data_IF_978330336601
#
_entry.id   IF_978330336601
#
_cell.length_a   1.000
_cell.length_b   1.000
_cell.length_c   1.000
_cell.angle_alpha   90.00
_cell.angle_beta   90.00
_cell.angle_gamma   90.00
#
_symmetry.space_group_name_H-M   'P 1'
#
loop_
_entity.id
_entity.type
_entity.pdbx_description
1 polymer ?
#
# COMPACT_ATOMS: atom_id res chain seq x y z
N UNK A 1 -30.69 -43.78 -1.47
CA UNK A 1 -31.32 -42.88 -2.71
C UNK A 1 -29.80 -42.33 -3.14
N UNK A 2 -29.41 -41.61 -4.22
CA UNK A 2 -28.27 -41.72 -4.67
C UNK A 2 -27.67 -39.71 -4.21
N UNK A 3 -26.59 -39.57 -3.53
CA UNK A 3 -25.87 -38.71 -3.55
C UNK A 3 -25.23 -37.96 -4.85
N UNK A 4 -26.12 -37.39 -6.07
CA UNK A 4 -25.79 -36.35 -7.29
C UNK A 4 -25.72 -35.42 -7.10
N UNK A 5 -25.77 -34.75 -6.41
CA UNK A 5 -25.38 -32.48 -6.33
C UNK A 5 -24.09 -32.17 -6.42
N UNK A 6 -23.40 -33.01 -5.81
CA UNK A 6 -22.23 -32.19 -5.94
C UNK A 6 -21.13 -32.19 -7.09
N UNK A 7 -21.22 -32.95 -8.35
CA UNK A 7 -20.40 -32.53 -9.25
C UNK A 7 -21.11 -31.50 -10.20
N UNK A 8 -22.58 -31.03 -10.43
CA UNK A 8 -23.00 -29.85 -11.06
C UNK A 8 -22.17 -28.40 -11.05
N UNK A 9 -21.18 -27.81 -10.03
CA UNK A 9 -20.60 -26.71 -10.07
C UNK A 9 -19.37 -26.34 -10.90
N UNK A 10 -18.67 -27.37 -11.36
CA UNK A 10 -17.66 -26.84 -12.03
C UNK A 10 -18.05 -27.24 -13.32
N UNK A 11 -19.28 -27.64 -14.15
CA UNK A 11 -19.56 -27.49 -15.66
C UNK A 11 -20.35 -26.60 -15.68
N UNK A 12 -21.01 -25.53 -14.39
CA UNK A 12 -21.59 -24.80 -14.72
C UNK A 12 -20.55 -23.71 -15.99
N UNK A 13 -19.50 -23.40 -15.16
CA UNK A 13 -18.39 -22.37 -15.71
C UNK A 13 -17.74 -22.85 -17.36
N UNK A 14 -17.98 -24.29 -17.44
CA UNK A 14 -17.43 -24.69 -18.74
C UNK A 14 -18.22 -24.41 -19.78
N UNK A 15 -19.47 -24.28 -19.53
CA UNK A 15 -20.66 -24.19 -20.86
C UNK A 15 -20.83 -22.56 -21.47
N UNK A 16 -20.48 -21.78 -20.60
CA UNK A 16 -20.47 -20.15 -21.11
C UNK A 16 -19.47 -20.43 -21.78
N UNK A 17 -19.81 -19.67 -23.35
CA UNK A 17 -18.62 -19.67 -24.00
C UNK A 17 -18.02 -18.25 -23.69
N UNK A 18 -17.33 -17.52 -22.89
CA UNK A 18 -16.89 -16.82 -22.50
C UNK A 18 -15.42 -17.35 -22.50
N UNK A 19 -14.88 -16.87 -24.12
CA UNK A 19 -13.50 -16.45 -24.38
C UNK A 19 -12.91 -15.52 -24.14
N UNK A 20 -12.32 -15.89 -23.06
CA UNK A 20 -10.84 -15.11 -21.76
C UNK A 20 -10.23 -14.59 -22.23
N UNK A 21 -9.72 -15.61 -23.72
CA UNK A 21 -8.37 -14.53 -24.46
C UNK A 21 -9.02 -13.60 -25.23
N UNK A 22 -8.59 -12.22 -25.07
CA UNK A 22 -9.00 -11.29 -25.81
C UNK A 22 -8.32 -11.76 -27.59
N UNK A 23 -9.54 -11.64 -28.18
CA UNK A 23 -9.49 -11.77 -29.54
C UNK A 23 -8.22 -10.83 -30.09
N UNK A 24 -7.69 -11.57 -30.96
CA UNK A 24 -6.48 -10.98 -31.74
C UNK A 24 -6.52 -9.28 -32.53
N UNK A 25 -7.42 -9.33 -32.09
CA UNK A 25 -8.30 -7.84 -32.80
C UNK A 25 -8.69 -6.88 -31.78
N UNK A 26 -8.55 -6.93 -30.26
CA UNK A 26 -8.98 -6.73 -29.41
C UNK A 26 -7.49 -6.88 -28.61
N UNK A 27 -6.50 -7.39 -28.60
CA UNK A 27 -5.14 -7.17 -28.43
C UNK A 27 -4.39 -6.72 -29.34
N UNK A 28 -5.07 -6.40 -30.43
CA UNK A 28 -4.04 -5.24 -31.32
C UNK A 28 -4.52 -4.23 -30.68
N UNK A 29 -6.18 -3.74 -30.50
CA UNK A 29 -6.46 -2.68 -30.24
C UNK A 29 -6.21 -2.00 -28.97
N UNK A 30 -5.84 -2.84 -27.77
CA UNK A 30 -5.54 -2.83 -26.40
C UNK A 30 -3.48 -2.13 -26.94
N UNK A 31 -2.98 -2.64 -28.00
CA UNK A 31 -1.09 -2.59 -28.25
C UNK A 31 -1.26 -1.40 -28.85
N UNK A 32 -2.31 -1.02 -29.90
CA UNK A 32 -2.29 0.61 -30.31
C UNK A 32 -2.89 1.11 -29.66
N UNK A 33 -3.97 1.39 -28.03
CA UNK A 33 -4.31 2.39 -27.28
C UNK A 33 -2.91 2.05 -26.26
N UNK A 34 -2.48 0.93 -26.14
CA UNK A 34 -0.81 1.42 -24.96
C UNK A 34 0.19 2.33 -26.12
N UNK A 35 0.34 1.85 -27.23
CA UNK A 35 0.96 2.52 -28.33
C UNK A 35 0.97 4.07 -28.21
N UNK A 36 -0.33 4.74 -28.40
CA UNK A 36 -0.81 5.62 -28.61
C UNK A 36 -0.79 6.37 -27.04
N UNK A 37 -0.64 5.65 -25.97
CA UNK A 37 -0.93 5.83 -24.83
C UNK A 37 0.74 6.58 -24.58
N UNK A 38 1.61 5.57 -24.68
CA UNK A 38 3.45 5.62 -25.11
C UNK A 38 3.71 6.73 -25.80
N UNK A 39 2.65 6.80 -26.79
CA UNK A 39 3.61 8.21 -28.28
C UNK A 39 2.76 9.37 -27.70
N UNK A 40 2.02 9.38 -27.19
CA UNK A 40 1.28 10.50 -26.63
C UNK A 40 1.47 11.23 -25.37
N UNK A 41 2.53 10.33 -24.52
CA UNK A 41 3.48 11.44 -23.59
C UNK A 41 4.50 11.88 -24.67
N UNK A 42 4.44 13.33 -23.92
CA UNK A 42 5.38 14.13 -24.72
C UNK A 42 6.70 13.77 -23.82
N UNK A 43 7.39 12.79 -24.71
CA UNK A 43 8.78 12.45 -25.07
C UNK A 43 9.74 13.93 -25.02
N UNK A 44 10.71 14.17 -23.60
CA UNK A 44 11.49 15.72 -23.63
C UNK A 44 11.87 15.62 -24.81
N UNK A 45 11.23 16.65 -26.25
CA UNK A 45 11.89 17.43 -26.70
C UNK A 45 12.78 18.10 -26.50
N UNK A 46 14.40 17.44 -26.74
CA UNK A 46 15.44 18.10 -26.67
C UNK A 46 14.71 19.83 -26.86
N UNK A 47 15.41 20.56 -26.32
CA UNK A 47 14.91 21.63 -26.31
C UNK A 47 16.13 22.57 -27.16
N UNK A 48 16.77 22.02 -27.68
CA UNK A 48 17.65 22.21 -29.12
C UNK A 48 17.31 22.37 -30.82
N UNK A 49 15.56 21.86 -30.51
CA UNK A 49 15.52 21.58 -32.48
C UNK A 49 14.05 22.79 -32.21
N UNK A 50 14.24 23.67 -31.45
CA UNK A 50 12.82 24.67 -31.71
C UNK A 50 14.18 25.74 -31.79
N UNK A 51 15.18 26.26 -31.26
CA UNK A 51 15.90 27.17 -31.55
C UNK A 51 16.54 27.34 -33.15
N UNK A 52 16.83 26.12 -33.67
CA UNK A 52 17.62 26.08 -35.38
C UNK A 52 16.73 26.61 -35.88
N UNK A 53 15.26 26.57 -35.55
CA UNK A 53 14.11 26.95 -36.67
C UNK A 53 13.51 28.21 -36.54
N UNK A 54 13.71 28.42 -35.51
CA UNK A 54 13.84 30.17 -35.26
C UNK A 54 14.95 31.07 -35.67
N UNK A 55 16.19 30.30 -35.36
CA UNK A 55 17.16 31.13 -36.56
C UNK A 55 17.55 31.23 -37.92
N UNK A 56 16.59 30.08 -38.47
CA UNK A 56 16.68 29.67 -39.61
C UNK A 56 15.87 31.03 -40.54
N UNK A 57 15.09 31.35 -39.81
CA UNK A 57 13.62 32.25 -39.77
C UNK A 57 14.14 33.89 -39.65
N UNK A 58 14.72 34.10 -38.83
CA UNK A 58 15.43 35.62 -38.40
C UNK A 58 16.56 36.03 -39.33
N UNK A 59 17.70 35.13 -39.71
CA UNK A 59 18.28 35.28 -41.05
C UNK A 59 17.74 35.92 -42.07
N UNK A 60 16.44 36.13 -42.33
CA UNK A 60 16.23 36.03 -43.73
C UNK A 60 15.65 37.77 -43.74
N UNK A 61 15.78 38.75 -42.66
CA UNK A 61 15.38 39.69 -42.43
C UNK A 61 16.61 40.63 -42.27
N UNK A 62 16.81 41.76 -43.37
CA UNK A 62 18.11 42.23 -42.72
C UNK A 62 17.88 43.64 -41.95
N UNK A 63 17.53 43.23 -40.63
CA UNK A 63 17.42 44.47 -39.42
C UNK A 63 18.27 45.06 -38.89
N UNK A 64 18.74 46.50 -38.65
CA UNK A 64 20.10 46.90 -38.17
C UNK A 64 19.84 46.40 -36.56
N UNK A 65 21.33 46.00 -36.22
CA UNK A 65 21.84 45.31 -35.11
C UNK A 65 21.33 46.02 -34.02
N UNK A 66 20.95 47.04 -33.78
CA UNK A 66 20.05 47.92 -32.63
C UNK A 66 18.71 47.18 -32.14
N UNK A 67 18.02 46.35 -32.69
CA UNK A 67 16.55 45.95 -32.34
C UNK A 67 16.88 44.80 -32.13
N UNK A 68 17.61 43.73 -31.88
CA UNK A 68 18.32 42.63 -31.48
C UNK A 68 18.70 42.91 -29.90
N UNK A 69 19.49 43.69 -29.84
CA UNK A 69 20.12 44.27 -28.22
C UNK A 69 18.89 44.57 -27.70
N UNK A 70 17.77 45.35 -27.66
CA UNK A 70 16.71 45.55 -26.92
C UNK A 70 15.33 44.07 -26.54
N UNK A 71 15.88 43.30 -28.12
CA UNK A 71 14.70 42.05 -27.55
C UNK A 71 15.60 41.45 -26.62
N UNK A 72 16.69 41.00 -27.09
CA UNK A 72 17.81 40.09 -25.59
C UNK A 72 17.68 40.61 -24.07
N UNK A 73 18.14 41.81 -24.45
CA UNK A 73 18.09 42.48 -22.92
C UNK A 73 16.54 42.40 -22.09
N UNK A 74 15.44 42.60 -23.11
CA UNK A 74 14.01 42.41 -22.37
C UNK A 74 13.97 40.49 -22.68
N UNK A 75 14.39 39.68 -23.51
CA UNK A 75 14.02 38.61 -22.76
C UNK A 75 15.28 37.88 -21.36
N UNK A 76 16.43 38.61 -21.46
CA UNK A 76 16.90 38.54 -20.35
C UNK A 76 16.43 38.72 -18.96
N UNK A 77 15.66 39.92 -19.12
CA UNK A 77 14.99 40.31 -17.75
C UNK A 77 13.60 39.71 -17.65
N UNK A 78 13.16 38.73 -18.76
CA UNK A 78 12.17 37.71 -18.44
C UNK A 78 12.77 36.59 -17.96
N UNK A 79 13.51 36.25 -18.28
CA UNK A 79 14.68 34.89 -17.70
C UNK A 79 15.25 35.26 -16.64
N UNK A 80 15.36 36.09 -15.90
CA UNK A 80 15.66 36.30 -14.49
C UNK A 80 15.24 36.86 -13.28
N UNK A 81 13.46 37.20 -13.63
CA UNK A 81 12.42 37.57 -13.35
C UNK A 81 11.15 35.84 -12.63
N UNK A 82 11.97 36.04 -11.26
CA UNK A 82 11.13 34.83 -10.30
C UNK A 82 11.16 33.17 -11.01
N UNK A 83 12.19 33.23 -10.71
CA UNK A 83 12.31 31.14 -10.18
C UNK A 83 12.74 31.63 -8.26
N UNK A 84 10.92 32.46 -8.42
CA UNK A 84 10.43 32.56 -6.98
C UNK A 84 10.78 31.30 -6.63
N UNK A 85 11.90 29.87 -5.72
CA UNK A 85 11.37 29.11 -4.75
C UNK A 85 9.76 29.12 -4.21
N UNK A 86 9.24 28.34 -4.47
CA UNK A 86 7.75 28.51 -4.04
C UNK A 86 7.81 28.89 -2.67
N UNK A 87 6.79 30.18 -2.39
CA UNK A 87 6.96 31.25 -0.99
C UNK A 87 6.80 30.30 0.30
N UNK A 88 7.07 28.95 0.45
CA UNK A 88 7.53 28.64 1.74
C UNK A 88 8.33 27.47 2.15
N UNK A 89 9.20 27.28 3.14
CA UNK A 89 10.41 25.72 3.08
C UNK A 89 10.04 24.14 3.20
N UNK A 90 10.24 23.25 2.41
CA UNK A 90 9.70 22.32 2.63
C UNK A 90 9.92 21.82 4.10
N UNK A 91 10.68 22.55 5.09
CA UNK A 91 11.19 22.10 6.81
C UNK A 91 9.89 22.68 7.44
N UNK A 92 8.89 23.72 6.97
CA UNK A 92 8.23 24.26 7.62
C UNK A 92 6.65 23.78 7.01
N UNK A 93 6.56 23.20 6.32
CA UNK A 93 5.68 21.94 5.90
C UNK A 93 5.62 20.61 6.97
N UNK A 94 7.00 19.93 6.86
CA UNK A 94 6.90 19.04 7.66
C UNK A 94 6.74 19.24 9.23
N UNK A 95 7.23 20.42 9.56
CA UNK A 95 7.27 20.69 10.66
C UNK A 95 5.88 21.11 11.73
N UNK A 96 5.04 21.55 10.70
CA UNK A 96 3.43 21.79 10.52
C UNK A 96 3.06 20.20 11.39
N UNK A 97 3.17 19.27 10.30
CA UNK A 97 2.92 18.15 10.30
C UNK A 97 3.32 17.08 11.57
N UNK A 98 4.77 17.75 11.70
CA UNK A 98 4.99 16.77 13.17
C UNK A 98 4.52 17.71 14.59
N UNK A 99 4.46 18.91 14.46
CA UNK A 99 3.70 20.13 15.52
C UNK A 99 2.42 19.81 15.73
N UNK A 100 1.35 18.91 15.09
CA UNK A 100 0.18 19.07 14.89
C UNK A 100 -0.26 17.71 16.33
N UNK A 101 -1.10 18.75 16.81
CA UNK A 101 -1.65 17.77 18.39
C UNK A 101 -2.80 16.80 18.08
N UNK A 102 -3.43 17.42 17.23
CA UNK A 102 -5.00 16.98 16.48
C UNK A 102 -4.59 16.94 14.47
N UNK A 103 -5.69 15.93 14.52
CA UNK A 103 -5.67 16.21 13.21
C UNK A 103 -7.12 15.73 12.66
N UNK A 104 -8.12 15.83 11.69
CA UNK A 104 -8.74 15.33 11.32
C UNK A 104 -9.09 15.39 9.61
N UNK A 105 -9.17 14.24 8.95
CA UNK A 105 -9.26 14.49 7.41
C UNK A 105 -10.46 13.38 6.85
N UNK A 106 -10.55 13.52 5.63
CA UNK A 106 -11.76 12.15 4.91
C UNK A 106 -10.43 11.27 4.28
N UNK A 107 -10.48 10.41 4.11
CA UNK A 107 -9.54 9.08 3.58
C UNK A 107 -10.34 8.05 2.15
N UNK A 108 -9.73 8.35 0.94
CA UNK A 108 -10.22 7.03 0.39
C UNK A 108 -8.69 5.93 -0.14
N UNK A 109 -9.49 4.86 -0.24
CA UNK A 109 -8.85 3.95 -0.09
C UNK A 109 -9.18 3.08 -1.66
N UNK A 110 -8.51 3.35 -2.76
CA UNK A 110 -9.05 2.29 -3.86
C UNK A 110 -7.78 1.42 -3.92
N UNK A 111 -8.86 -0.04 -3.73
CA UNK A 111 -7.65 -1.54 -4.05
C UNK A 111 -8.14 -1.65 -5.75
N UNK A 112 -6.89 -2.13 -6.41
CA UNK A 112 -7.53 -2.43 -7.74
C UNK A 112 -8.47 -3.34 -7.65
N UNK A 113 -9.44 -3.45 -8.89
CA UNK A 113 -10.38 -4.63 -8.73
C UNK A 113 -11.65 -4.39 -7.61
N UNK A 114 -11.67 -3.55 -6.68
CA UNK A 114 -12.62 -3.31 -5.42
C UNK A 114 -13.29 -2.03 -5.51
N UNK A 115 -14.05 -1.83 -4.78
CA UNK A 115 -15.31 -0.73 -4.69
C UNK A 115 -13.99 0.53 -3.91
N UNK A 116 -13.74 1.79 -4.09
CA UNK A 116 -13.37 2.86 -3.20
C UNK A 116 -13.86 2.90 -1.93
N UNK A 117 -13.29 2.93 -0.84
CA UNK A 117 -13.81 2.79 0.62
C UNK A 117 -13.23 4.17 0.76
N UNK A 118 -14.02 4.91 1.15
CA UNK A 118 -14.44 6.09 2.41
C UNK A 118 -14.76 5.91 3.32
N UNK A 119 -13.85 6.95 4.39
CA UNK A 119 -13.80 6.91 5.42
C UNK A 119 -13.40 8.48 6.51
N UNK A 120 -13.83 8.70 7.38
CA UNK A 120 -13.19 9.73 8.47
C UNK A 120 -12.33 9.44 9.02
N UNK A 121 -10.90 9.93 9.49
CA UNK A 121 -9.97 9.56 9.93
C UNK A 121 -9.56 10.76 11.10
N UNK A 122 -9.32 10.72 12.67
CA UNK A 122 -8.77 11.40 13.59
C UNK A 122 -8.18 11.23 14.38
N UNK A 123 -6.95 12.12 14.69
CA UNK A 123 -5.75 11.70 15.02
C UNK A 123 -6.16 11.98 16.93
N UNK A 124 -5.69 12.23 17.38
CA UNK A 124 -5.51 12.85 19.05
C UNK A 124 -4.11 12.41 19.62
N UNK A 125 -3.42 13.09 19.83
CA UNK A 125 -1.88 12.71 20.43
C UNK A 125 -1.93 12.67 21.94
N UNK A 126 -1.60 11.50 22.58
CA UNK A 126 0.12 11.09 21.78
C UNK A 126 -0.24 9.90 20.90
N UNK A 127 -1.17 8.95 20.57
CA UNK A 127 -1.30 7.78 20.03
C UNK A 127 -3.07 7.46 19.66
N UNK A 128 -3.46 8.17 20.23
CA UNK A 128 -5.12 7.97 19.91
C UNK A 128 -5.45 8.12 18.59
N UNK A 129 -6.29 7.21 17.93
CA UNK A 129 -6.28 7.11 16.44
C UNK A 129 -8.08 6.60 16.27
N UNK A 130 -8.68 7.40 15.36
CA UNK A 130 -10.33 6.90 15.03
C UNK A 130 -10.15 7.07 13.24
N UNK A 131 -10.91 5.96 13.16
CA UNK A 131 -11.43 5.67 11.64
C UNK A 131 -13.09 5.26 11.46
N UNK A 132 -13.72 6.16 10.68
CA UNK A 132 -15.33 5.70 10.91
C UNK A 132 -15.55 5.55 9.18
N UNK A 133 -15.73 4.31 8.85
CA UNK A 133 -16.16 4.07 7.71
C UNK A 133 -17.53 4.32 7.31
N UNK A 134 -18.13 4.20 5.90
CA UNK A 134 -19.47 4.70 5.86
C UNK A 134 -20.47 3.17 5.86
N UNK A 135 -19.84 2.12 6.11
CA UNK A 135 -20.08 0.48 6.49
C UNK A 135 -21.42 1.25 8.35
N UNK A 136 -20.85 2.12 8.88
CA UNK A 136 -21.17 1.93 10.08
C UNK A 136 -19.42 0.97 11.20
N UNK A 137 -18.91 0.74 10.30
CA UNK A 137 -17.40 0.15 10.61
C UNK A 137 -17.01 1.65 11.52
N UNK A 138 -16.35 0.90 12.91
CA UNK A 138 -15.52 1.84 13.69
C UNK A 138 -14.33 1.30 13.95
N UNK A 139 -13.30 1.93 13.80
CA UNK A 139 -12.35 1.76 14.49
C UNK A 139 -11.20 2.56 15.32
N UNK A 140 -11.06 1.99 16.71
CA UNK A 140 -10.13 3.16 17.69
C UNK A 140 -9.18 2.46 18.39
N UNK A 141 -8.35 3.25 18.32
CA UNK A 141 -7.06 2.53 18.68
C UNK A 141 -6.04 3.52 19.45
N UNK A 142 -5.69 3.12 20.78
CA UNK A 142 -4.61 3.46 21.60
C UNK A 142 -3.86 2.52 21.55
N UNK A 143 -2.45 3.16 21.01
CA UNK A 143 -1.45 2.31 20.95
C UNK A 143 -0.12 2.70 22.18
N UNK A 144 -0.53 3.64 23.13
CA UNK A 144 -0.09 3.71 24.48
C UNK A 144 -0.06 2.42 25.30
N UNK A 145 -1.68 1.94 25.16
CA UNK A 145 -1.66 1.17 25.67
C UNK A 145 -1.64 0.10 25.24
N UNK A 146 -1.64 -0.04 23.95
CA UNK A 146 -1.40 -1.58 23.20
C UNK A 146 -2.93 -1.87 22.64
N UNK A 147 -3.99 -1.38 22.58
CA UNK A 147 -5.59 -1.35 22.43
C UNK A 147 -5.71 -1.17 21.07
N UNK A 148 -6.53 -2.28 20.41
CA UNK A 148 -7.55 -1.48 18.85
C UNK A 148 -8.79 -2.30 19.26
N UNK A 149 -9.60 -1.55 18.88
CA UNK A 149 -10.88 -1.86 19.30
C UNK A 149 -12.05 -1.35 17.80
N UNK A 150 -12.13 -2.62 17.35
CA UNK A 150 -13.52 -2.23 16.16
C UNK A 150 -15.18 -2.41 16.60
N UNK A 151 -15.68 -1.67 16.11
CA UNK A 151 -17.16 -1.49 16.29
C UNK A 151 -17.70 -2.05 15.49
N UNK A 152 -18.44 -2.82 15.22
CA UNK A 152 -19.63 -2.71 13.92
C UNK A 152 -20.96 -1.82 14.83
N UNK A 153 -21.09 -1.04 14.49
CA UNK A 153 -22.22 0.02 15.15
C UNK A 153 -23.55 -0.24 14.60
N UNK A 154 -23.65 -1.31 13.62
CA UNK A 154 -25.23 -1.96 12.82
C UNK A 154 -25.26 -3.55 13.45
N UNK A 155 -24.45 -3.79 14.03
CA UNK A 155 -24.58 -5.59 14.25
C UNK A 155 -24.19 -5.37 15.95
N UNK A 156 -24.05 -3.91 16.52
CA UNK A 156 -24.07 -4.32 18.05
C UNK A 156 -22.71 -5.16 17.98
N UNK A 157 -21.79 -5.26 17.64
CA UNK A 157 -20.01 -6.37 17.82
C UNK A 157 -19.25 -5.50 18.08
N UNK A 158 -18.33 -5.59 19.08
CA UNK A 158 -17.16 -5.01 18.99
C UNK A 158 -16.10 -6.38 19.40
N UNK A 159 -14.83 -6.01 18.61
CA UNK A 159 -13.43 -6.83 18.64
C UNK A 159 -12.38 -6.18 19.40
N UNK A 160 -12.08 -6.34 20.17
CA UNK A 160 -11.26 -5.59 21.00
C UNK A 160 -9.42 -6.83 20.99
N UNK A 161 -8.55 -6.08 19.90
CA UNK A 161 -7.52 -6.50 19.97
C UNK A 161 -6.09 -5.96 20.74
N UNK A 162 -6.05 -6.71 21.94
CA UNK A 162 -5.09 -6.49 22.68
C UNK A 162 -3.60 -7.08 22.22
N UNK A 163 -2.74 -5.66 22.14
CA UNK A 163 -1.40 -6.45 21.32
C UNK A 163 -0.48 -6.55 22.34
N UNK A 164 0.05 -7.98 22.38
CA UNK A 164 1.03 -8.49 23.12
C UNK A 164 2.54 -8.52 22.23
N UNK A 165 3.37 -7.98 23.06
CA UNK A 165 5.32 -8.40 22.74
C UNK A 165 5.17 -7.37 21.72
N UNK A 166 4.95 -6.01 21.94
CA UNK A 166 5.33 -5.35 20.96
C UNK A 166 6.47 -4.94 21.32
N UNK A 167 7.24 -4.80 19.88
CA UNK A 167 8.58 -4.34 20.25
C UNK A 167 9.11 -3.16 20.80
N UNK A 168 9.97 -2.30 21.35
CA UNK A 168 9.61 -1.48 22.04
C UNK A 168 10.32 -0.53 20.76
N UNK A 169 10.79 -0.46 19.67
CA UNK A 169 10.80 0.44 18.12
C UNK A 169 9.96 0.31 17.54
N UNK A 170 8.72 -0.29 18.15
CA UNK A 170 7.42 -0.21 17.02
C UNK A 170 6.47 0.24 18.23
N UNK A 171 6.42 0.68 19.94
CA UNK A 171 6.12 1.50 20.46
C UNK A 171 5.51 2.70 19.82
N UNK A 172 4.53 3.44 19.90
CA UNK A 172 4.26 4.47 18.87
C UNK A 172 3.99 4.75 17.61
N UNK A 173 4.51 3.89 16.89
CA UNK A 173 5.09 3.44 15.51
C UNK A 173 4.62 2.50 14.66
N UNK A 174 3.51 2.27 15.00
CA UNK A 174 2.68 0.98 14.18
C UNK A 174 1.58 1.52 13.14
N UNK A 175 1.88 0.56 11.66
CA UNK A 175 1.17 1.06 10.63
C UNK A 175 -0.63 0.76 11.00
N UNK A 176 -1.20 1.06 12.96
CA UNK A 176 -2.41 0.52 12.93
C UNK A 176 -2.72 2.55 13.42
N UNK A 177 -1.87 3.30 13.64
CA UNK A 177 -2.00 4.75 13.31
C UNK A 177 -1.61 5.10 12.21
N UNK A 178 -2.63 5.21 11.27
CA UNK A 178 -1.73 6.12 9.33
C UNK A 178 -1.29 7.25 10.35
N UNK A 179 -1.73 8.24 10.82
CA UNK A 179 -1.07 8.94 11.31
C UNK A 179 0.55 9.48 11.58
N UNK A 180 0.33 8.82 11.92
CA UNK A 180 1.93 8.50 13.18
C UNK A 180 2.91 7.93 12.11
N UNK A 181 2.49 6.92 10.95
CA UNK A 181 3.12 6.25 9.98
C UNK A 181 3.61 7.06 8.82
N UNK A 182 2.65 8.19 9.03
CA UNK A 182 2.98 9.23 8.10
C UNK A 182 4.46 10.14 8.26
N UNK A 183 3.89 10.62 9.79
CA UNK A 183 4.73 10.77 10.57
C UNK A 183 6.71 10.15 10.37
N UNK A 184 6.42 9.27 10.19
CA UNK A 184 7.69 8.62 10.45
C UNK A 184 8.10 8.17 9.14
N UNK A 185 7.88 8.56 8.20
CA UNK A 185 7.71 8.42 6.71
C UNK A 185 8.39 9.79 6.06
N UNK A 186 8.02 10.51 6.63
CA UNK A 186 8.48 11.86 6.74
C UNK A 186 9.71 12.31 7.46
N UNK A 187 9.98 11.96 8.39
CA UNK A 187 11.05 11.94 9.44
C UNK A 187 12.33 11.23 8.33
N UNK A 188 11.91 10.22 7.93
CA UNK A 188 12.70 9.45 7.26
C UNK A 188 13.41 9.78 5.83
N UNK A 189 12.27 10.10 5.29
CA UNK A 189 12.65 10.76 3.95
C UNK A 189 13.66 12.64 4.08
N UNK A 190 12.82 13.21 4.99
CA UNK A 190 13.68 14.43 5.45
C UNK A 190 14.95 13.99 6.13
N UNK A 191 15.54 13.19 6.29
CA UNK A 191 17.37 12.76 6.64
C UNK A 191 17.81 12.97 5.81
N UNK A 192 17.49 13.08 4.59
CA UNK A 192 17.99 13.16 2.94
C UNK A 192 17.24 13.96 2.27
N UNK A 193 16.72 14.63 2.32
CA UNK A 193 15.97 15.76 1.49
C UNK A 193 16.52 15.97 0.39
N UNK A 194 17.71 15.82 -0.50
CA UNK A 194 18.07 16.18 -1.31
C UNK A 194 18.07 14.63 -2.65
N UNK A 195 17.97 13.47 -1.84
CA UNK A 195 17.89 12.12 -2.18
C UNK A 195 16.66 11.87 -2.31
N UNK A 196 15.52 12.17 -1.76
CA UNK A 196 14.66 11.70 -0.52
C UNK A 196 13.19 12.27 -1.15
N UNK A 197 13.48 13.41 -1.44
CA UNK A 197 12.38 14.92 -1.78
C UNK A 197 12.01 15.59 -3.36
N UNK A 198 11.63 15.90 -4.30
CA UNK A 198 11.70 15.70 -5.46
C UNK A 198 10.53 17.09 -5.43
N UNK A 199 10.55 18.23 -5.70
CA UNK A 199 9.78 19.42 -5.55
C UNK A 199 9.42 19.15 -6.75
N UNK A 200 7.55 19.29 -6.90
CA UNK A 200 6.54 19.21 -8.19
C UNK A 200 6.72 20.65 -8.67
N UNK A 201 6.61 21.78 -7.65
CA UNK A 201 6.31 22.74 -8.10
C UNK A 201 4.74 23.25 -7.66
N UNK A 202 4.05 24.23 -8.27
CA UNK A 202 2.92 24.54 -7.99
C UNK A 202 2.07 24.06 -8.74
N UNK A 203 0.70 23.75 -8.51
CA UNK A 203 -0.38 23.05 -8.99
C UNK A 203 -1.69 23.28 -8.32
N UNK A 204 -2.64 22.88 -9.20
CA UNK A 204 -3.91 23.13 -8.54
C UNK A 204 -4.74 22.20 -8.40
N UNK A 205 -5.52 21.89 -7.40
CA UNK A 205 -5.71 20.42 -6.51
C UNK A 205 -7.38 21.11 -5.80
N UNK A 206 -8.54 20.11 -6.42
CA UNK A 206 -9.67 20.51 -5.82
C UNK A 206 -10.33 22.18 -6.09
N UNK A 207 -9.56 22.60 -7.10
CA UNK A 207 -9.61 24.34 -7.29
C UNK A 207 -8.86 25.32 -6.43
N UNK A 208 -8.01 24.76 -5.65
CA UNK A 208 -6.77 25.46 -4.63
C UNK A 208 -5.42 25.27 -5.20
N UNK A 209 -4.36 26.40 -5.28
CA UNK A 209 -3.63 26.66 -5.83
C UNK A 209 -2.56 26.16 -4.24
N UNK A 210 -1.92 25.05 -4.95
CA UNK A 210 -1.13 24.14 -4.23
C UNK A 210 0.52 24.01 -4.56
N UNK A 211 1.52 23.46 -3.52
CA UNK A 211 2.49 23.48 -3.53
C UNK A 211 2.82 21.97 -3.81
N UNK A 212 3.33 21.46 -4.43
CA UNK A 212 3.98 19.49 -4.68
C UNK A 212 4.70 19.38 -4.42
N UNK A 213 5.36 17.76 -3.37
CA UNK A 213 6.81 17.60 -2.38
C UNK A 213 6.32 16.10 -2.81
N UNK A 214 7.26 15.51 -3.88
CA UNK A 214 6.99 13.76 -3.75
C UNK A 214 7.74 13.38 -2.79
N UNK A 215 7.89 12.24 -1.65
CA UNK A 215 8.67 11.70 -1.14
C UNK A 215 9.08 10.19 -1.30
N UNK A 216 10.36 10.27 -1.30
CA UNK A 216 10.47 8.87 -2.18
C UNK A 216 10.58 8.06 -0.47
N UNK A 217 9.64 7.05 -0.48
CA UNK A 217 9.48 6.24 0.43
C UNK A 217 9.34 4.47 0.21
N UNK A 218 10.11 3.66 0.51
CA UNK A 218 10.03 2.73 0.24
C UNK A 218 8.74 1.70 -0.28
N UNK A 219 8.71 1.13 -0.98
CA UNK A 219 7.49 0.34 -1.44
C UNK A 219 5.60 1.33 -0.91
N UNK A 220 6.01 2.99 -0.80
CA UNK A 220 4.88 3.36 -0.42
C UNK A 220 5.14 5.17 -1.03
N UNK A 221 5.59 5.66 -2.39
CA UNK A 221 5.62 6.80 -2.40
C UNK A 221 4.63 8.11 -2.15
N UNK A 222 4.96 8.84 -1.57
CA UNK A 222 4.00 9.80 -1.12
C UNK A 222 3.82 10.84 -2.06
N UNK A 223 2.92 11.40 -2.39
CA UNK A 223 3.01 13.17 -2.62
C UNK A 223 2.10 13.67 -1.56
N UNK A 224 2.52 14.93 -1.10
CA UNK A 224 1.93 15.83 -0.39
C UNK A 224 1.78 17.06 -1.15
N UNK A 225 0.69 17.61 -0.98
CA UNK A 225 0.46 18.67 -1.75
C UNK A 225 -0.20 19.64 -0.41
N UNK A 226 0.38 21.14 -0.43
CA UNK A 226 0.78 22.05 0.52
C UNK A 226 0.04 23.22 0.25
N UNK A 227 -0.86 24.06 1.10
CA UNK A 227 -1.65 25.47 0.88
C UNK A 227 -0.49 25.98 1.05
N UNK A 228 0.40 27.10 -0.02
CA UNK A 228 1.73 27.86 0.31
C UNK A 228 1.18 29.00 1.29
N UNK A 229 0.26 29.35 1.82
CA UNK A 229 -0.61 30.45 2.91
C UNK A 229 -0.33 29.97 4.18
N UNK A 230 -0.84 28.93 4.38
CA UNK A 230 -1.09 28.31 5.88
C UNK A 230 0.04 27.16 5.88
N UNK A 231 0.57 26.86 4.93
CA UNK A 231 1.93 25.77 5.03
C UNK A 231 1.62 24.71 5.85
N UNK A 232 0.29 23.97 5.81
CA UNK A 232 -0.24 22.72 6.09
C UNK A 232 -0.96 21.81 4.60
N UNK A 233 -0.69 20.64 4.65
CA UNK A 233 -1.09 19.63 3.39
C UNK A 233 -2.79 19.96 3.19
N UNK A 234 -3.01 20.13 2.12
CA UNK A 234 -4.25 20.18 1.68
C UNK A 234 -4.98 18.79 1.18
N UNK A 235 -3.58 18.16 0.92
CA UNK A 235 -3.94 16.98 0.39
C UNK A 235 -3.02 15.85 0.64
N UNK A 236 -2.52 14.51 0.58
CA UNK A 236 -2.11 13.90 0.86
C UNK A 236 -2.18 12.36 -0.11
N UNK A 237 -1.21 12.16 -1.13
CA UNK A 237 -1.18 11.09 -2.31
C UNK A 237 -0.37 9.51 -1.88
N UNK A 238 -0.50 8.69 -1.71
CA UNK A 238 0.30 7.58 -1.48
C UNK A 238 -0.59 6.32 -1.98
N UNK A 239 1.02 5.19 -3.45
CA UNK A 239 0.69 4.36 -4.03
C UNK A 239 1.34 3.44 -3.74
N UNK A 240 0.91 2.12 -3.73
CA UNK A 240 1.60 0.72 -2.67
C UNK A 240 1.24 -0.11 -4.18
N UNK A 241 2.43 -0.13 -4.84
CA UNK A 241 2.74 -0.75 -6.27
C UNK A 241 2.69 -2.00 -6.30
N UNK A 242 2.47 -2.85 -4.86
CA UNK A 242 2.13 -4.32 -4.87
C UNK A 242 0.97 -4.65 -5.36
N UNK A 243 0.72 -6.23 -6.30
CA UNK A 243 -0.16 -6.30 -6.41
C UNK A 243 -1.39 -6.56 -5.40
N UNK A 244 -2.79 -5.98 -5.41
CA UNK A 244 -3.21 -5.87 -6.20
C UNK A 244 -2.34 -4.22 -5.73
N UNK A 245 -2.60 -3.16 -7.05
CA UNK A 245 -2.22 -2.33 -6.46
C UNK A 245 -3.19 -0.93 -5.35
N UNK A 246 -2.75 -0.34 -4.80
CA UNK A 246 -3.68 0.25 -3.70
C UNK A 246 -3.19 1.74 -3.82
N UNK A 247 -4.23 2.25 -3.81
CA UNK A 247 -4.21 4.01 -4.06
C UNK A 247 -4.80 4.77 -2.70
N UNK A 248 -3.92 5.34 -2.21
CA UNK A 248 -4.66 6.51 -0.42
C UNK A 248 -4.29 7.73 -0.72
N UNK A 249 -5.94 8.22 -0.83
CA UNK A 249 -5.64 9.79 -0.94
C UNK A 249 -6.07 9.93 0.18
N UNK A 250 -5.75 11.42 0.84
CA UNK A 250 -6.35 11.76 2.26
C UNK A 250 -6.57 13.12 1.82
N UNK A 251 -7.34 13.98 2.18
CA UNK A 251 -7.83 15.33 1.68
C UNK A 251 -8.62 16.09 2.93
N UNK A 252 -8.65 17.14 2.51
CA UNK A 252 -10.06 18.15 4.12
C UNK A 252 -9.12 18.01 5.19
N UNK A 253 -7.68 18.05 5.02
CA UNK A 253 -7.14 17.78 6.79
C UNK A 253 -7.48 19.48 7.53
N UNK A 254 -7.47 19.34 8.43
CA UNK A 254 -7.67 20.18 9.82
C UNK A 254 -7.24 19.63 10.98
N UNK A 255 -6.09 20.49 11.14
CA UNK A 255 -4.90 20.35 12.13
C UNK A 255 -5.28 20.98 13.26
N UNK A 256 -4.67 20.97 14.73
CA UNK A 256 -4.76 21.65 15.90
C UNK A 256 -6.20 22.09 16.35
N UNK A 257 -7.33 21.14 16.16
CA UNK A 257 -8.99 21.28 16.06
C UNK A 257 -8.85 20.88 17.64
N UNK A 258 -9.80 21.84 17.64
CA UNK A 258 -10.33 20.83 19.18
C UNK A 258 -11.73 20.13 19.23
N UNK A 259 -10.82 18.42 19.61
CA UNK A 259 -11.71 17.32 19.49
C UNK A 259 -12.23 16.87 20.72
N UNK A 260 -13.58 16.32 20.61
CA UNK A 260 -13.98 15.51 21.69
C UNK A 260 -13.02 14.41 22.27
N UNK A 261 -12.46 13.82 23.28
CA UNK A 261 -11.90 12.88 23.65
C UNK A 261 -12.18 11.44 23.64
N UNK A 262 -13.94 12.30 24.21
CA UNK A 262 -14.62 10.56 24.34
C UNK A 262 -14.81 9.95 23.17
N UNK A 263 -14.62 10.32 21.90
CA UNK A 263 -14.62 9.74 20.60
C UNK A 263 -13.61 9.05 20.67
N UNK A 264 -12.58 8.65 20.99
CA UNK A 264 -11.37 7.96 21.47
C UNK A 264 -11.43 7.07 22.52
N UNK A 265 -12.30 6.81 23.54
CA UNK A 265 -12.62 6.07 24.68
C UNK A 265 -12.57 4.65 24.19
N UNK A 266 -11.91 3.56 24.49
CA UNK A 266 -11.95 2.43 24.27
C UNK A 266 -13.20 1.57 25.29
N UNK A 267 -13.89 2.54 25.65
CA UNK A 267 -15.19 1.79 26.41
C UNK A 267 -16.34 1.26 25.32
N UNK A 268 -16.55 0.14 25.69
CA UNK A 268 -17.56 -0.50 24.22
C UNK A 268 -19.20 -0.12 25.07
N UNK A 269 -20.09 0.42 24.56
CA UNK A 269 -20.95 0.60 24.62
C UNK A 269 -22.10 -0.18 24.95
N UNK A 270 -22.87 -0.29 26.06
CA UNK A 270 -24.05 -1.11 26.15
C UNK A 270 -24.66 -1.96 25.18
N UNK A 271 -25.39 -3.06 25.60
CA UNK A 271 -25.57 -4.15 24.65
C UNK A 271 -24.77 -4.62 23.12
N UNK A 272 -23.54 -4.21 23.27
CA UNK A 272 -22.62 -4.93 22.32
C UNK A 272 -22.23 -6.36 22.86
N UNK A 273 -22.19 -7.39 22.00
CA UNK A 273 -21.61 -8.68 21.92
C UNK A 273 -20.23 -8.34 21.81
N UNK A 274 -19.40 -8.77 22.74
CA UNK A 274 -18.16 -8.56 23.04
C UNK A 274 -16.92 -9.39 22.99
N UNK A 275 -15.82 -8.98 21.72
CA UNK A 275 -14.89 -10.34 21.83
C UNK A 275 -13.78 -9.74 21.86
N UNK A 276 -12.53 -10.20 22.74
CA UNK A 276 -11.45 -9.99 22.89
C UNK A 276 -10.06 -11.01 22.55
N UNK A 277 -9.53 -10.58 21.87
CA UNK A 277 -8.28 -11.19 21.47
C UNK A 277 -6.80 -10.52 21.88
N UNK A 278 -6.25 -11.55 22.06
CA UNK A 278 -4.70 -11.09 22.11
C UNK A 278 -3.96 -11.26 21.13
N UNK A 279 -3.23 -10.42 20.89
CA UNK A 279 -2.49 -10.59 19.01
C UNK A 279 -1.04 -9.85 19.22
N UNK A 280 -0.14 -11.21 18.92
CA UNK A 280 1.32 -11.28 18.56
C UNK A 280 1.65 -10.25 17.65
N UNK A 281 2.10 -8.81 18.19
CA UNK A 281 2.66 -7.97 17.70
C UNK A 281 4.23 -7.92 17.55
N UNK A 282 4.81 -8.89 18.07
CA UNK A 282 6.36 -9.30 17.20
C UNK A 282 6.38 -9.18 16.33
N UNK A 283 7.92 -9.00 15.41
CA UNK A 283 7.84 -9.64 14.23
C UNK A 283 7.58 -11.49 13.82
N UNK A 284 6.92 -11.20 12.25
CA UNK A 284 6.60 -12.19 12.19
C UNK A 284 8.20 -13.20 11.97
N UNK A 285 7.96 -14.63 12.32
CA UNK A 285 9.09 -15.80 12.04
C UNK A 285 8.87 -16.09 10.87
N UNK A 286 9.56 -17.59 10.67
CA UNK A 286 9.94 -18.32 9.62
C UNK A 286 8.96 -19.57 10.14
N UNK A 287 8.18 -20.03 11.36
CA UNK A 287 7.60 -20.88 12.19
C UNK A 287 6.07 -20.13 11.68
N UNK A 288 5.95 -18.99 11.96
CA UNK A 288 4.49 -18.07 11.50
C UNK A 288 3.93 -18.52 10.30
N UNK A 289 5.25 -18.47 9.12
CA UNK A 289 4.98 -18.61 7.88
C UNK A 289 4.56 -20.44 7.48
N UNK A 290 5.65 -20.87 8.33
CA UNK A 290 5.28 -22.39 8.11
C UNK A 290 4.10 -23.02 8.49
N UNK A 291 3.22 -22.67 9.57
CA UNK A 291 1.72 -22.57 10.09
C UNK A 291 1.09 -22.16 9.07
N UNK A 292 1.06 -20.94 8.40
CA UNK A 292 0.19 -20.15 7.59
C UNK A 292 -0.22 -21.36 6.52
N UNK A 293 1.51 -21.99 5.71
CA UNK A 293 1.02 -22.69 4.71
C UNK A 293 1.09 -24.62 4.90
N UNK A 294 0.63 -24.46 6.32
CA UNK A 294 -0.23 -25.96 6.60
C UNK A 294 -1.50 -25.81 6.44
N UNK A 295 -1.83 -24.93 7.30
CA UNK A 295 -3.32 -24.49 7.17
C UNK A 295 -3.48 -24.40 5.94
N UNK A 296 -3.23 -23.35 5.21
CA UNK A 296 -3.50 -23.23 3.21
C UNK A 296 -3.57 -24.54 2.49
N UNK A 297 -2.64 -25.67 2.87
CA UNK A 297 -2.17 -27.03 2.54
C UNK A 297 -3.73 -27.92 2.76
N UNK A 298 -4.25 -27.76 4.28
CA UNK A 298 -5.32 -28.11 5.10
C UNK A 298 -6.63 -27.96 4.62
N UNK A 299 -6.64 -26.39 3.90
CA UNK A 299 -7.92 -25.98 3.69
C UNK A 299 -8.01 -26.41 1.87
N UNK A 300 -6.89 -26.63 1.18
CA UNK A 300 -7.13 -27.15 -0.36
C UNK A 300 -6.32 -28.08 -0.13
N UNK A 301 -6.88 -29.41 0.04
CA UNK A 301 -6.66 -30.44 -0.45
C UNK A 301 -5.04 -31.08 -0.47
N UNK A 302 -4.42 -30.73 0.31
CA UNK A 302 -3.22 -30.74 0.77
C UNK A 302 -2.36 -29.58 -0.91
N UNK A 303 -2.90 -28.95 -1.47
CA UNK A 303 -1.85 -27.89 -2.36
C UNK A 303 -1.29 -26.75 -1.19
N UNK A 304 -0.63 -26.81 -2.03
CA UNK A 304 -0.14 -25.21 -1.84
C UNK A 304 -0.59 -23.75 -2.34
N UNK A 305 0.37 -22.64 -1.87
CA UNK A 305 0.51 -21.84 -1.65
C UNK A 305 0.10 -21.10 -3.51
N UNK A 306 -0.85 -20.51 -4.04
CA UNK A 306 -0.71 -20.55 -5.34
C UNK A 306 0.37 -19.31 -5.67
N UNK A 307 1.16 -18.56 -4.21
CA UNK A 307 1.67 -17.18 -4.14
C UNK A 307 2.11 -17.36 -2.67
N UNK A 308 2.40 -16.34 -2.24
CA UNK A 308 2.62 -15.49 -0.76
C UNK A 308 3.27 -14.12 -0.77
N UNK A 309 2.84 -13.15 -1.48
CA UNK A 309 2.77 -11.88 -1.84
C UNK A 309 1.49 -11.45 -1.08
N UNK A 310 1.49 -10.22 -1.37
CA UNK A 310 0.00 -9.82 -0.47
C UNK A 310 -1.17 -9.99 -1.51
N UNK A 311 -1.60 -10.33 -2.51
CA UNK A 311 -2.72 -10.78 -3.16
C UNK A 311 -2.99 -11.88 -2.81
N UNK A 312 -1.87 -13.11 -2.71
CA UNK A 312 -2.31 -14.36 -2.37
C UNK A 312 -2.98 -14.48 -1.10
N UNK A 313 -2.17 -14.04 -0.27
CA UNK A 313 -2.20 -13.33 1.22
C UNK A 313 -3.94 -13.24 1.61
N UNK A 314 -4.12 -12.24 0.94
CA UNK A 314 -5.68 -11.76 0.71
C UNK A 314 -6.62 -12.77 0.25
N UNK A 315 -6.41 -13.39 -1.06
CA UNK A 315 -7.26 -14.24 -1.71
C UNK A 315 -7.24 -15.42 -0.87
N UNK A 316 -6.17 -16.16 0.06
CA UNK A 316 -6.49 -17.05 0.48
C UNK A 316 -7.25 -16.88 1.77
N UNK A 317 -6.80 -15.40 2.61
CA UNK A 317 -7.98 -15.45 3.59
C UNK A 317 -9.47 -15.08 3.32
N UNK A 318 -9.41 -14.68 1.96
CA UNK A 318 -11.20 -14.69 1.99
C UNK A 318 -11.84 -16.00 1.58
N UNK A 319 -10.64 -16.85 0.93
CA UNK A 319 -11.44 -18.36 0.25
C UNK A 319 -11.33 -18.76 1.75
N UNK A 320 -9.95 -18.84 2.73
CA UNK A 320 -10.73 -19.36 4.11
C UNK A 320 -12.29 -19.24 4.82
N UNK A 321 -12.22 -17.65 4.61
CA UNK A 321 -13.44 -16.91 5.28
C UNK A 321 -14.74 -17.49 4.44
N UNK A 322 -14.56 -18.14 3.17
CA UNK A 322 -15.60 -18.61 2.80
C UNK A 322 -15.74 -20.27 2.94
N UNK A 323 -15.06 -20.61 3.29
CA UNK A 323 -14.58 -22.16 3.64
C UNK A 323 -15.23 -22.54 4.68
N UNK A 324 -15.03 -21.72 6.11
CA UNK A 324 -15.48 -21.21 7.29
C UNK A 324 -16.49 -20.99 7.10
N UNK A 325 -17.87 -20.26 6.30
CA UNK A 325 -18.86 -20.14 6.41
C UNK A 325 -19.34 -19.38 7.58
N UNK A 326 -18.57 -18.16 7.71
CA UNK A 326 -18.85 -16.88 7.94
C UNK A 326 -20.09 -16.51 7.76
N UNK A 327 -21.32 -16.51 9.02
CA UNK A 327 -22.57 -16.35 9.13
C UNK A 327 -22.36 -14.45 8.48
N UNK A 328 -23.56 -13.98 7.99
CA UNK A 328 -23.14 -12.82 7.88
C UNK A 328 -24.01 -11.92 9.14
N UNK A 329 -24.84 -12.74 9.17
CA UNK A 329 -25.76 -11.84 11.01
C UNK A 329 -24.95 -12.56 12.00
N UNK A 330 -24.16 -13.62 11.80
CA UNK A 330 -23.51 -14.00 13.64
C UNK A 330 -21.87 -13.12 13.28
N UNK A 331 -21.39 -13.08 12.23
CA UNK A 331 -19.95 -12.40 11.71
C UNK A 331 -18.78 -14.07 12.06
N UNK A 332 -17.67 -13.55 12.40
CA UNK A 332 -16.69 -14.43 12.81
C UNK A 332 -16.32 -14.82 14.25
N UNK A 333 -16.19 -15.92 14.54
CA UNK A 333 -15.92 -16.67 15.90
C UNK A 333 -14.68 -16.44 16.64
N UNK A 334 -14.01 -15.84 17.76
CA UNK A 334 -13.42 -16.31 18.11
C UNK A 334 -12.13 -16.99 17.38
N UNK A 335 -12.05 -17.79 17.56
CA UNK A 335 -10.99 -19.10 16.77
C UNK A 335 -11.21 -18.92 15.51
N UNK A 336 -12.36 -18.29 14.54
CA UNK A 336 -12.10 -17.91 13.15
C UNK A 336 -11.49 -16.86 13.29
N UNK A 337 -11.24 -15.89 13.83
CA UNK A 337 -10.57 -14.57 13.78
C UNK A 337 -9.11 -15.16 14.10
N UNK A 338 -8.66 -15.79 15.13
CA UNK A 338 -7.59 -15.97 15.42
C UNK A 338 -6.62 -17.01 14.58
N UNK A 339 -7.83 -18.07 14.14
CA UNK A 339 -6.69 -18.42 12.54
C UNK A 339 -6.58 -17.49 11.64
N UNK A 340 -7.45 -16.44 10.79
CA UNK A 340 -7.08 -15.59 10.08
C UNK A 340 -6.05 -14.66 10.22
N UNK A 341 -5.85 -14.28 11.78
CA UNK A 341 -4.83 -13.59 11.82
C UNK A 341 -3.39 -14.56 12.10
N UNK A 342 -3.59 -16.03 12.47
CA UNK A 342 -2.04 -16.70 11.90
C UNK A 342 -1.91 -16.68 10.79
N UNK A 343 -2.68 -16.83 9.91
CA UNK A 343 -2.21 -16.78 8.69
C UNK A 343 -1.83 -15.64 8.11
N UNK A 344 -1.98 -14.79 8.08
CA UNK A 344 -1.47 -13.03 7.75
C UNK A 344 -0.70 -12.74 8.13
N UNK A 345 -0.39 -13.40 9.68
CA UNK A 345 1.01 -13.39 10.48
C UNK A 345 2.35 -14.32 9.44
N UNK A 346 1.85 -15.27 9.34
CA UNK A 346 2.89 -16.29 8.68
C UNK A 346 3.30 -15.66 6.99
N UNK A 347 2.06 -15.12 6.29
CA UNK A 347 2.16 -14.62 4.94
C UNK A 347 3.01 -13.18 4.96
N UNK A 348 3.01 -12.42 6.30
CA UNK A 348 3.97 -11.21 6.56
C UNK A 348 5.35 -11.70 6.60
N UNK A 349 5.67 -12.74 7.18
CA UNK A 349 7.06 -13.16 7.39
C UNK A 349 7.82 -12.92 5.65
N UNK A 350 7.05 -14.07 4.58
CA UNK A 350 7.56 -13.75 3.27
C UNK A 350 7.46 -12.52 2.84
N UNK A 351 6.47 -11.59 3.27
CA UNK A 351 6.14 -10.28 2.39
C UNK A 351 7.64 -9.08 3.04
N UNK A 352 8.03 -9.09 4.48
CA UNK A 352 8.97 -8.40 5.00
C UNK A 352 10.31 -9.23 4.52
N UNK A 353 10.34 -9.98 3.55
CA UNK A 353 12.02 -10.32 3.21
C UNK A 353 12.53 -9.25 1.97
N UNK A 354 13.19 -8.52 2.39
CA UNK A 354 13.88 -7.29 1.97
C UNK A 354 14.78 -7.66 0.62
N UNK A 355 15.01 -7.40 -0.66
CA UNK A 355 15.57 -7.47 -1.67
C UNK A 355 16.98 -8.72 -1.18
N UNK A 356 17.51 -8.20 -0.97
CA UNK A 356 19.08 -8.88 -0.37
C UNK A 356 18.63 -10.35 -0.04
N UNK A 357 17.86 -10.90 0.37
CA UNK A 357 17.15 -12.42 1.04
C UNK A 357 17.20 -13.13 -0.58
N UNK A 358 16.95 -12.35 -1.15
CA UNK A 358 17.10 -13.53 -2.59
C UNK A 358 15.57 -14.30 -2.50
N UNK A 359 14.84 -14.17 -2.03
CA UNK A 359 13.57 -15.14 -1.63
C UNK A 359 12.92 -15.39 -2.84
N UNK A 360 12.27 -16.73 -3.15
CA UNK A 360 11.73 -17.14 -4.14
C UNK A 360 10.33 -18.30 -3.74
N UNK A 361 9.24 -18.55 -4.47
CA UNK A 361 8.12 -19.10 -3.77
C UNK A 361 8.27 -19.77 -5.18
N UNK A 362 7.90 -21.44 -4.84
CA UNK A 362 7.67 -22.30 -5.88
C UNK A 362 6.56 -23.43 -5.76
N UNK A 363 5.74 -23.28 -4.57
CA UNK A 363 4.45 -24.35 -4.51
C UNK A 363 3.43 -24.10 -5.17
N UNK A 364 3.13 -23.61 -6.36
CA UNK A 364 2.11 -23.01 -7.13
C UNK A 364 1.44 -24.45 -7.85
N UNK A 365 0.48 -25.63 -6.96
CA UNK A 365 0.28 -26.51 -7.72
C UNK A 365 1.27 -27.82 -7.66
N UNK A 366 1.83 -27.58 -6.58
CA UNK A 366 2.52 -28.75 -5.74
C UNK A 366 1.78 -29.03 -4.38
N UNK A 367 1.70 -30.28 -4.10
CA UNK A 367 1.13 -30.95 -2.31
C UNK A 367 2.16 -31.67 -2.04
N UNK A 368 1.23 -31.26 -0.40
CA UNK A 368 2.95 -31.16 0.73
C UNK A 368 2.58 -32.83 0.51
N UNK A 369 4.15 -33.14 1.20
CA UNK A 369 4.94 -34.34 1.48
C UNK A 369 5.98 -35.22 0.73
N UNK A 370 5.79 -33.96 -0.29
CA UNK A 370 7.01 -34.74 -0.85
C UNK A 370 8.73 -33.83 -0.33
N UNK A 371 9.71 -34.53 0.20
CA UNK A 371 10.33 -34.15 0.90
C UNK A 371 12.04 -34.14 -0.32
N UNK A 372 11.87 -33.67 -1.39
CA UNK A 372 12.43 -33.61 -2.80
C UNK A 372 12.52 -31.94 -3.99
N UNK A 373 10.99 -32.39 -3.33
CA UNK A 373 10.37 -30.68 -4.18
C UNK A 373 10.70 -29.46 -2.90
N UNK A 374 11.37 -28.47 -3.42
CA UNK A 374 11.47 -27.31 -2.63
C UNK A 374 10.42 -26.22 -3.17
N UNK A 375 9.49 -25.61 -1.81
CA UNK A 375 8.42 -24.45 -2.18
C UNK A 375 8.81 -23.23 -1.93
N UNK A 376 10.07 -22.77 -1.22
CA UNK A 376 10.08 -21.84 -0.96
C UNK A 376 11.53 -21.90 -0.63
N UNK A 377 12.66 -20.67 -0.89
CA UNK A 377 13.74 -20.55 -0.18
C UNK A 377 14.32 -19.10 -0.39
N UNK A 378 14.80 -18.56 0.75
CA UNK A 378 15.70 -17.39 0.54
C UNK A 378 17.03 -17.64 1.51
N UNK A 379 17.80 -16.47 1.08
CA UNK A 379 19.06 -16.24 1.77
C UNK A 379 18.42 -15.21 3.65
N UNK A 380 18.72 -16.15 4.81
CA UNK A 380 19.15 -15.23 5.99
C UNK A 380 19.30 -14.16 6.30
N UNK A 381 19.53 -13.04 6.81
CA UNK A 381 20.46 -12.00 6.89
C UNK A 381 21.96 -12.74 7.21
N UNK A 382 22.83 -12.14 6.50
CA UNK A 382 24.43 -12.28 6.30
C UNK A 382 24.59 -13.40 6.20
N UNK A 383 23.70 -14.56 5.11
CA UNK A 383 24.51 -15.94 5.02
C UNK A 383 24.57 -15.92 3.51
N UNK A 384 25.62 -17.00 3.22
CA UNK A 384 25.33 -16.90 1.49
C UNK A 384 24.51 -17.95 1.37
N UNK A 385 24.50 -19.08 2.37
CA UNK A 385 23.66 -20.42 2.33
C UNK A 385 21.88 -19.70 2.20
N UNK A 386 21.42 -20.91 1.38
CA UNK A 386 19.64 -20.50 1.20
C UNK A 386 19.44 -21.78 1.86
N UNK A 387 18.19 -21.16 2.94
CA UNK A 387 17.53 -21.59 3.72
C UNK A 387 16.35 -22.33 3.03
N UNK A 388 15.87 -23.48 3.11
CA UNK A 388 15.43 -24.03 1.86
C UNK A 388 14.29 -25.04 2.45
N UNK A 389 13.14 -24.45 2.25
CA UNK A 389 11.69 -25.15 2.35
C UNK A 389 11.12 -26.14 1.64
N UNK A 390 11.01 -27.44 2.14
CA UNK A 390 10.31 -28.77 0.92
C UNK A 390 8.70 -28.99 1.35
N UNK A 391 8.04 -29.52 0.40
CA UNK A 391 6.92 -29.90 0.31
C UNK A 391 6.34 -30.69 1.71
N UNK A 392 6.94 -31.30 2.24
CA UNK A 392 7.33 -31.89 3.59
C UNK A 392 7.58 -31.37 4.58
N UNK A 393 7.38 -29.94 4.69
CA UNK A 393 7.60 -28.52 5.52
C UNK A 393 9.04 -29.19 6.53
N UNK A 394 9.64 -30.00 5.65
CA UNK A 394 11.52 -29.79 6.09
C UNK A 394 12.23 -28.60 5.42
N UNK A 395 13.37 -28.15 6.64
CA UNK A 395 14.19 -27.19 6.01
C UNK A 395 15.07 -28.48 5.82
N UNK A 396 16.71 -27.48 4.97
CA UNK A 396 17.88 -27.54 4.68
C UNK A 396 18.76 -26.47 4.17
N UNK A 397 19.64 -26.62 4.56
CA UNK A 397 20.55 -25.83 4.23
C UNK A 397 21.11 -25.83 2.57
N UNK A 398 21.60 -24.87 1.61
CA UNK A 398 21.67 -25.20 0.55
C UNK A 398 22.36 -24.03 -0.03
N UNK A 399 24.30 -24.39 -0.64
CA UNK A 399 24.66 -23.35 -1.03
C UNK A 399 24.06 -22.80 -2.82
N UNK A 400 23.79 -23.65 -3.10
CA UNK A 400 22.87 -23.13 -4.65
C UNK A 400 21.28 -22.72 -4.12
N UNK A 401 20.93 -22.12 -5.17
CA UNK A 401 19.39 -21.70 -4.77
C UNK A 401 18.71 -22.91 -5.82
N UNK A 402 17.56 -24.01 -5.17
CA UNK A 402 16.76 -24.95 -5.74
C UNK A 402 16.49 -24.28 -7.29
N UNK A 403 16.48 -25.68 -7.83
CA UNK A 403 16.16 -25.42 -9.37
C UNK A 403 14.52 -26.06 -9.25
N UNK A 404 13.81 -25.10 -9.68
CA UNK A 404 12.39 -25.00 -9.45
C UNK A 404 11.94 -23.79 -11.06
N UNK A 405 11.33 -24.98 -11.79
CA UNK A 405 10.91 -24.38 -13.17
C UNK A 405 9.44 -22.93 -12.68
N UNK A 406 8.89 -23.54 -11.97
CA UNK A 406 8.17 -22.62 -11.78
C UNK A 406 8.07 -21.27 -10.65
N UNK A 407 9.48 -21.93 -9.85
CA UNK A 407 9.85 -20.38 -9.23
C UNK A 407 9.56 -18.96 -9.36
N UNK A 408 8.68 -18.22 -8.42
CA UNK A 408 8.85 -17.06 -8.13
C UNK A 408 9.49 -15.90 -7.58
N UNK A 409 10.47 -15.36 -7.93
CA UNK A 409 11.41 -14.33 -7.29
C UNK A 409 10.23 -13.38 -6.42
N UNK A 410 10.11 -12.92 -5.05
CA UNK A 410 9.61 -12.44 -4.04
C UNK A 410 9.93 -10.86 -4.39
N UNK A 411 9.50 -10.32 -4.90
CA UNK A 411 9.97 -8.78 -5.09
C UNK A 411 9.32 -7.64 -3.93
N UNK A 412 10.23 -7.31 -3.06
CA UNK A 412 9.49 -6.26 -1.79
C UNK A 412 8.48 -5.60 -1.97
#
# INVERSE_FOLDING_TARGET
>A
MPDDLHDDWENLFEQLPLDTAPSKEQQETLRQRVIETFESRPTPRSRFTALQSLGRTLMKYKAPHWTIAAILVGCMFWLFESSSKPAFALDELVENIMKAHTAQYDMEVTVEGQPTQAMKALYLEPSHFRQELLNGFVNISDLQTGKVMGLDTVNKRATVFNMVKIPDSAKGSTHLNQFESMRDALRQAMSDPDTNVTPLGESEVDGRKVLGFRFAIPLQPMTVWADPETKFPVRIESSFAGPPKTDVVMKNYEFNVELDESLFRLEIPEGYQIMELDVDASAPTEEDFVIALRRCCESSDGEFPSGVDLVSASKYSAAYVVKMGIDKDTGPTAEQLKEVLLISRGFRFAIMLGESSDAHYAGKGVKQGDASVAVFWYKPNETEDYRVLFADFSFKEQSTAPAAPNAVKLQP
#
